data_IF_050600951590
#
_entry.id   IF_050600951590
#
_cell.length_a   1.000
_cell.length_b   1.000
_cell.length_c   1.000
_cell.angle_alpha   90.00
_cell.angle_beta   90.00
_cell.angle_gamma   90.00
#
_symmetry.space_group_name_H-M   'P 1'
#
loop_
_entity.id
_entity.type
_entity.pdbx_description
1 polymer ?
#
# COMPACT_ATOMS: atom_id res chain seq x y z
N UNK A 1 -55.90 23.64 -24.53
CA UNK A 1 -55.54 24.66 -23.12
C UNK A 1 -55.00 23.45 -22.49
N UNK A 2 -53.63 24.27 -22.42
CA UNK A 2 -52.12 23.85 -21.67
C UNK A 2 -51.92 24.19 -20.19
N UNK A 3 -51.79 22.97 -19.54
CA UNK A 3 -51.79 23.12 -18.13
C UNK A 3 -49.88 23.29 -17.40
N UNK A 4 -49.74 24.45 -17.68
CA UNK A 4 -48.11 24.61 -16.79
C UNK A 4 -48.06 24.08 -15.98
N UNK A 5 -46.43 23.17 -16.06
CA UNK A 5 -45.36 22.64 -14.91
C UNK A 5 -44.46 23.41 -15.24
N UNK A 6 -44.48 24.37 -13.82
CA UNK A 6 -43.52 25.10 -13.30
C UNK A 6 -42.52 23.98 -12.99
N UNK A 7 -41.14 24.21 -13.14
CA UNK A 7 -40.06 24.13 -12.72
C UNK A 7 -39.28 24.15 -11.87
N UNK A 8 -39.04 23.15 -10.68
CA UNK A 8 -38.09 23.67 -9.59
C UNK A 8 -36.55 23.10 -9.77
N UNK A 9 -36.20 24.42 -10.45
CA UNK A 9 -34.65 24.46 -10.48
C UNK A 9 -33.80 24.40 -9.47
N UNK A 10 -33.28 22.85 -9.33
CA UNK A 10 -32.04 22.95 -7.89
C UNK A 10 -30.38 23.21 -8.87
N UNK A 11 -30.17 24.36 -8.60
CA UNK A 11 -28.67 24.73 -9.12
C UNK A 11 -27.82 24.01 -8.09
N UNK A 12 -27.57 22.79 -9.08
CA UNK A 12 -26.34 21.82 -8.25
C UNK A 12 -25.33 23.15 -8.43
N UNK A 13 -24.67 23.73 -7.68
CA UNK A 13 -23.05 23.94 -7.73
C UNK A 13 -22.10 22.89 -7.86
N UNK A 14 -21.39 23.35 -9.46
CA UNK A 14 -20.39 22.44 -9.79
C UNK A 14 -19.34 22.32 -8.82
N UNK A 15 -18.88 21.68 -7.72
CA UNK A 15 -17.92 21.57 -6.77
C UNK A 15 -17.66 20.28 -7.90
N UNK A 16 -16.09 20.89 -7.83
CA UNK A 16 -14.78 19.67 -8.65
C UNK A 16 -14.76 18.80 -7.77
N UNK A 17 -15.29 17.52 -8.21
CA UNK A 17 -14.52 16.19 -7.43
C UNK A 17 -13.87 15.82 -8.94
N UNK A 18 -12.71 16.44 -8.52
CA UNK A 18 -11.65 15.98 -9.95
C UNK A 18 -11.79 14.12 -9.76
N UNK A 19 -11.91 13.09 -11.04
CA UNK A 19 -11.78 12.25 -11.60
C UNK A 19 -10.77 11.24 -10.69
N UNK A 20 -10.04 10.96 -9.62
CA UNK A 20 -9.24 10.28 -8.78
C UNK A 20 -9.04 9.07 -9.44
N UNK A 21 -9.65 8.57 -10.17
CA UNK A 21 -10.94 7.32 -10.63
C UNK A 21 -10.74 7.00 -12.13
N UNK A 22 -9.79 6.74 -12.54
CA UNK A 22 -9.22 6.38 -13.69
C UNK A 22 -7.82 5.35 -14.09
N UNK A 23 -7.76 4.55 -13.25
CA UNK A 23 -7.34 2.78 -13.93
C UNK A 23 -8.01 1.54 -13.88
N UNK A 24 -8.12 1.13 -14.32
CA UNK A 24 -8.65 -0.11 -14.18
C UNK A 24 -7.54 -1.10 -12.95
N UNK A 25 -8.42 -0.76 -11.28
CA UNK A 25 -7.91 -1.64 -10.65
C UNK A 25 -8.44 -2.29 -10.09
N UNK A 26 -8.38 -3.87 -10.17
CA UNK A 26 -9.05 -4.84 -10.41
C UNK A 26 -9.27 -4.88 -8.70
N UNK A 27 -10.83 -4.74 -8.70
CA UNK A 27 -11.75 -5.04 -7.38
C UNK A 27 -11.63 -5.96 -6.90
N UNK A 28 -10.54 -6.05 -5.70
CA UNK A 28 -10.61 -7.46 -5.13
C UNK A 28 -11.78 -8.19 -4.20
N UNK A 29 -12.37 -8.88 -4.41
CA UNK A 29 -13.61 -8.99 -4.00
C UNK A 29 -12.91 -10.45 -2.78
N UNK A 30 -13.71 -10.28 -1.24
CA UNK A 30 -13.12 -11.12 -0.15
C UNK A 30 -14.64 -11.28 0.56
N UNK A 31 -14.43 -12.45 1.26
CA UNK A 31 -15.75 -13.03 2.05
C UNK A 31 -15.25 -12.03 3.89
N UNK A 32 -16.24 -11.79 4.08
CA UNK A 32 -16.39 -11.59 5.61
C UNK A 32 -16.44 -12.69 6.06
N UNK A 33 -15.72 -12.74 7.67
CA UNK A 33 -15.28 -13.98 8.27
C UNK A 33 -16.36 -13.67 9.71
N UNK A 34 -17.28 -14.65 9.64
CA UNK A 34 -18.48 -14.35 11.00
C UNK A 34 -17.50 -15.41 12.03
N UNK A 35 -17.04 -16.16 11.61
CA UNK A 35 -16.46 -17.32 12.90
C UNK A 35 -14.87 -17.01 13.18
N UNK A 36 -14.39 -16.05 13.92
CA UNK A 36 -13.14 -15.81 14.37
C UNK A 36 -11.80 -17.05 14.61
N UNK A 37 -12.62 -18.44 14.64
CA UNK A 37 -12.16 -19.50 15.63
C UNK A 37 -10.88 -20.32 15.31
N UNK A 38 -9.85 -20.50 15.64
CA UNK A 38 -8.24 -21.20 15.37
C UNK A 38 -9.33 -22.50 13.95
N UNK A 39 -10.02 -23.15 14.21
CA UNK A 39 -10.07 -24.09 13.11
C UNK A 39 -11.04 -23.82 12.18
N UNK A 40 -11.45 -22.62 11.95
CA UNK A 40 -11.68 -22.14 10.65
C UNK A 40 -10.74 -21.27 9.75
N UNK A 41 -9.68 -20.84 10.91
CA UNK A 41 -8.69 -19.79 10.05
C UNK A 41 -7.49 -21.13 9.31
N UNK A 42 -7.76 -22.25 9.74
CA UNK A 42 -6.98 -23.64 9.46
C UNK A 42 -7.22 -23.79 8.23
N UNK A 43 -8.81 -24.01 8.33
CA UNK A 43 -9.47 -24.62 7.11
C UNK A 43 -9.11 -23.45 5.73
N UNK A 44 -9.90 -22.37 6.06
CA UNK A 44 -9.60 -21.05 4.86
C UNK A 44 -8.72 -21.18 4.45
N UNK A 45 -7.00 -21.47 5.37
CA UNK A 45 -5.59 -21.42 4.73
C UNK A 45 -5.38 -22.97 3.46
N UNK A 46 -6.31 -23.71 4.08
CA UNK A 46 -6.05 -24.72 3.16
C UNK A 46 -6.84 -24.97 2.10
N UNK A 47 -7.74 -24.21 2.06
CA UNK A 47 -8.38 -23.95 0.93
C UNK A 47 -7.86 -22.95 0.12
N UNK A 48 -6.49 -22.20 0.29
CA UNK A 48 -5.97 -21.18 -0.52
C UNK A 48 -6.21 -19.66 0.37
N UNK A 49 -7.25 -19.48 0.96
CA UNK A 49 -7.40 -18.54 1.17
C UNK A 49 -6.32 -17.99 2.64
N UNK A 50 -6.18 -16.14 2.04
CA UNK A 50 -5.18 -15.58 2.82
C UNK A 50 -6.52 -14.82 3.74
N UNK A 51 -6.25 -14.71 5.09
CA UNK A 51 -6.83 -14.07 6.07
C UNK A 51 -6.31 -12.48 6.36
N UNK A 52 -6.95 -11.61 6.19
CA UNK A 52 -7.25 -10.17 6.35
C UNK A 52 -7.75 -9.67 7.56
N UNK A 53 -7.14 -8.44 8.10
CA UNK A 53 -7.79 -7.78 9.16
C UNK A 53 -8.06 -6.21 8.45
N UNK A 54 -8.84 -5.61 8.42
CA UNK A 54 -9.05 -4.42 7.77
C UNK A 54 -9.41 -3.40 9.19
N UNK A 55 -9.14 -2.67 9.01
CA UNK A 55 -9.53 -1.52 10.21
C UNK A 55 -8.67 0.18 9.87
N UNK A 56 -9.67 0.94 10.53
CA UNK A 56 -9.29 2.36 10.64
C UNK A 56 -9.44 2.89 11.78
N UNK A 57 -9.25 4.11 12.17
CA UNK A 57 -9.47 4.73 12.90
C UNK A 57 -11.18 5.13 13.14
N UNK A 58 -11.92 4.70 14.85
CA UNK A 58 -13.56 4.79 14.38
C UNK A 58 -14.27 4.10 13.64
N UNK A 59 -13.63 3.04 13.17
CA UNK A 59 -14.37 2.37 11.83
C UNK A 59 -13.96 0.59 12.94
N UNK A 60 -14.96 0.00 13.06
CA UNK A 60 -15.02 -1.46 13.92
C UNK A 60 -14.26 -2.76 12.98
N UNK A 61 -13.33 -3.09 13.37
CA UNK A 61 -12.71 -4.03 12.75
C UNK A 61 -13.80 -5.18 11.88
N UNK A 62 -13.35 -5.15 10.40
CA UNK A 62 -13.72 -5.87 9.83
C UNK A 62 -12.85 -7.45 9.24
N UNK A 63 -13.00 -8.70 9.71
CA UNK A 63 -11.96 -9.90 9.37
C UNK A 63 -12.72 -10.38 8.02
N UNK A 64 -11.66 -10.77 7.29
CA UNK A 64 -11.97 -10.94 6.08
C UNK A 64 -10.97 -12.26 5.39
N UNK A 65 -11.41 -12.79 4.59
CA UNK A 65 -10.41 -13.67 3.79
C UNK A 65 -10.68 -13.75 2.06
N UNK A 66 -9.49 -13.52 1.41
CA UNK A 66 -9.41 -13.48 0.24
C UNK A 66 -8.39 -15.13 -0.56
N UNK A 67 -8.76 -14.99 -1.90
CA UNK A 67 -8.06 -16.08 -2.52
C UNK A 67 -6.94 -15.18 -2.60
N UNK A 68 -5.77 -16.36 -2.41
CA UNK A 68 -4.37 -15.91 -2.23
C UNK A 68 -3.81 -15.18 -3.78
N UNK A 69 -4.20 -16.34 -4.88
CA UNK A 69 -3.50 -16.27 -6.25
C UNK A 69 -4.54 -14.67 -6.33
N UNK A 70 -5.94 -14.21 -6.17
CA UNK A 70 -6.05 -12.94 -6.90
C UNK A 70 -5.83 -11.87 -5.74
N UNK A 71 -5.48 -11.96 -5.27
CA UNK A 71 -4.18 -11.06 -3.73
C UNK A 71 -3.29 -10.73 -4.73
N UNK A 72 -2.39 -11.41 -4.66
CA UNK A 72 -1.06 -11.60 -5.62
C UNK A 72 -0.78 -10.83 -6.38
N UNK A 73 -2.40 -11.14 -7.19
CA UNK A 73 -2.06 -10.29 -9.20
C UNK A 73 -2.38 -8.79 -8.46
N UNK A 74 -3.66 -8.45 -7.62
CA UNK A 74 -4.17 -7.62 -7.30
C UNK A 74 -2.88 -6.79 -6.14
N UNK A 75 -2.22 -7.04 -5.89
CA UNK A 75 -0.67 -6.13 -5.14
C UNK A 75 0.25 -6.29 -6.22
N UNK A 76 0.43 -7.21 -7.15
CA UNK A 76 1.86 -6.83 -8.27
C UNK A 76 0.82 -6.21 -9.48
N UNK A 77 -0.24 -6.09 -9.64
CA UNK A 77 -0.79 -4.98 -10.69
C UNK A 77 -0.88 -3.65 -10.51
N UNK A 78 -0.93 -3.20 -8.83
CA UNK A 78 -1.09 -1.82 -8.33
C UNK A 78 -0.04 -1.09 -8.71
N UNK A 79 -0.21 -0.12 -9.11
CA UNK A 79 0.45 0.62 -9.23
C UNK A 79 0.27 2.12 -8.24
N UNK A 80 -0.45 2.13 -7.22
CA UNK A 80 -0.48 2.97 -6.43
C UNK A 80 -0.45 1.85 -5.40
N UNK A 81 -0.42 3.21 -3.88
CA UNK A 81 0.15 2.63 -2.46
C UNK A 81 -1.56 2.04 -1.87
N UNK A 82 -2.53 2.74 -2.43
CA UNK A 82 -3.75 1.78 -2.19
C UNK A 82 -4.07 0.53 -3.38
N UNK A 83 -5.44 -0.12 -2.32
CA UNK A 83 -5.74 -0.87 -3.14
C UNK A 83 -7.38 -1.27 -2.69
N UNK A 84 -8.01 -1.13 -4.19
CA UNK A 84 -9.84 -1.10 -3.82
C UNK A 84 -10.36 -3.00 -3.66
N UNK A 85 -10.59 -2.55 -3.02
CA UNK A 85 -11.30 -4.55 -2.27
C UNK A 85 -12.99 -4.06 -1.97
N UNK A 86 -13.49 -4.93 -2.39
CA UNK A 86 -14.84 -5.11 -1.94
C UNK A 86 -15.07 -6.49 -1.12
N UNK A 87 -15.71 -6.42 0.20
CA UNK A 87 -15.93 -7.32 1.02
C UNK A 87 -17.09 -7.34 1.51
N UNK A 88 -17.73 -8.20 1.02
CA UNK A 88 -19.81 -8.63 1.50
C UNK A 88 -19.87 -7.20 0.13
N UNK A 89 -20.77 -6.54 0.81
CA UNK A 89 -21.98 -5.09 0.12
C UNK A 89 -20.40 -4.08 0.34
N UNK A 90 -20.06 -3.80 1.20
CA UNK A 90 -18.40 -2.91 1.02
C UNK A 90 -17.88 -2.71 0.55
N UNK A 91 -17.46 -1.67 -0.81
CA UNK A 91 -16.16 -1.31 -1.31
C UNK A 91 -15.81 -0.53 -0.75
N UNK A 92 -13.94 -0.90 -0.67
CA UNK A 92 -13.49 -0.22 0.17
C UNK A 92 -12.04 0.30 -0.28
N UNK A 93 -11.27 1.03 -0.21
CA UNK A 93 -9.94 1.43 -0.75
C UNK A 93 -8.92 1.33 0.93
N UNK A 94 -7.86 0.51 0.68
CA UNK A 94 -7.10 0.53 1.56
C UNK A 94 -5.82 0.47 0.96
N UNK A 95 -5.16 0.57 2.18
CA UNK A 95 -3.89 0.81 2.08
C UNK A 95 -2.87 -0.64 2.70
N UNK A 96 -2.41 -1.36 2.13
CA UNK A 96 -1.20 -2.36 2.95
C UNK A 96 -0.48 -2.13 4.02
N UNK A 97 -0.93 -2.50 4.92
CA UNK A 97 0.06 -1.86 6.30
C UNK A 97 1.05 -2.92 6.48
N UNK A 98 1.07 -4.57 6.82
CA UNK A 98 1.72 -5.65 7.37
C UNK A 98 0.94 -6.37 6.45
N UNK A 99 2.02 -7.38 6.37
CA UNK A 99 1.94 -8.69 5.91
C UNK A 99 2.88 -9.86 6.42
N UNK A 100 2.45 -11.22 7.14
CA UNK A 100 3.22 -11.97 7.73
C UNK A 100 3.42 -13.24 6.59
N UNK A 101 4.53 -13.52 6.70
CA UNK A 101 5.18 -14.92 5.44
C UNK A 101 5.38 -15.97 6.64
N UNK A 102 5.09 -17.30 5.73
CA UNK A 102 5.51 -18.58 6.32
C UNK A 102 6.91 -18.81 6.17
N UNK A 103 7.41 -18.69 7.54
CA UNK A 103 9.00 -19.20 7.90
C UNK A 103 9.48 -20.05 6.50
N UNK A 104 8.73 -21.06 6.19
CA UNK A 104 9.13 -22.30 4.92
C UNK A 104 9.54 -21.78 3.93
N UNK A 105 7.72 -21.87 3.46
CA UNK A 105 7.60 -21.57 2.30
C UNK A 105 7.41 -20.47 1.44
N UNK A 106 7.96 -19.48 2.27
CA UNK A 106 7.59 -17.68 2.27
C UNK A 106 6.21 -17.16 1.72
N UNK A 107 5.28 -17.89 1.83
CA UNK A 107 3.86 -17.96 1.64
C UNK A 107 3.33 -16.43 2.86
N UNK A 108 2.42 -16.01 1.74
CA UNK A 108 1.89 -14.83 2.98
C UNK A 108 0.25 -15.31 3.47
N UNK A 109 0.98 -15.65 4.83
CA UNK A 109 -0.01 -16.28 5.66
C UNK A 109 -1.47 -15.35 6.41
N UNK A 110 -0.96 -14.19 7.01
CA UNK A 110 -1.74 -12.67 7.24
C UNK A 110 -1.83 -11.78 6.43
N UNK A 111 -2.14 -11.04 6.31
CA UNK A 111 -2.53 -9.76 5.74
C UNK A 111 -3.16 -8.33 6.44
N UNK A 112 -2.37 -7.47 6.79
CA UNK A 112 -2.87 -6.10 7.79
C UNK A 112 -3.35 -4.93 6.50
N UNK A 113 -4.66 -4.92 6.40
CA UNK A 113 -5.28 -3.65 5.46
C UNK A 113 -6.01 -2.71 6.93
N UNK A 114 -5.05 -1.38 6.33
CA UNK A 114 -5.98 -0.48 6.80
C UNK A 114 -6.75 0.23 5.27
N UNK A 115 -8.43 1.10 6.34
CA UNK A 115 -8.63 1.53 5.43
C UNK A 115 -7.95 3.33 4.99
N UNK A 116 -7.97 3.42 4.14
CA UNK A 116 -7.80 4.94 3.66
C UNK A 116 -8.91 6.42 3.69
N UNK A 117 -9.01 6.69 4.88
CA UNK A 117 -9.94 7.51 4.98
C UNK A 117 -9.09 9.25 4.59
N UNK A 118 -10.37 9.67 3.37
CA UNK A 118 -9.52 11.31 3.80
C UNK A 118 -9.23 11.92 4.38
N UNK A 119 -8.22 13.01 4.57
CA UNK A 119 -8.48 13.66 5.40
C UNK A 119 -7.73 13.32 6.90
N UNK A 120 -7.56 12.26 7.04
CA UNK A 120 -7.30 11.29 8.56
C UNK A 120 -5.68 11.28 7.88
N UNK A 121 -4.52 11.60 9.11
CA UNK A 121 -3.47 11.35 9.08
C UNK A 121 -3.36 10.12 9.77
N UNK A 122 -2.27 9.26 8.97
CA UNK A 122 -1.81 7.78 9.57
C UNK A 122 -0.43 7.82 9.15
N UNK A 123 -0.16 6.52 9.42
CA UNK A 123 1.16 6.08 9.15
C UNK A 123 1.12 5.15 7.77
N UNK A 124 1.35 5.27 6.21
CA UNK A 124 1.44 4.23 5.38
C UNK A 124 3.48 3.97 5.04
N UNK A 125 3.04 2.68 5.17
CA UNK A 125 4.33 2.15 4.67
C UNK A 125 4.07 2.03 2.89
N UNK A 126 5.75 3.29 2.49
CA UNK A 126 5.70 3.49 1.22
C UNK A 126 6.47 2.97 0.74
N UNK A 127 6.71 2.18 -0.50
CA UNK A 127 7.84 1.18 -1.07
C UNK A 127 8.89 2.47 -1.69
N UNK A 128 9.73 1.59 -1.58
CA UNK A 128 11.27 2.37 -2.24
C UNK A 128 11.53 1.64 -3.27
N UNK A 129 11.91 2.32 -4.67
CA UNK A 129 12.53 2.36 -6.02
C UNK A 129 13.49 2.96 -6.47
N UNK A 130 14.99 1.55 -6.73
CA UNK A 130 15.85 2.33 -6.91
C UNK A 130 15.84 2.35 -8.42
N UNK A 131 16.76 3.53 -9.21
CA UNK A 131 16.79 3.81 -10.43
C UNK A 131 17.75 4.21 -10.81
N UNK A 132 18.69 3.87 -11.97
CA UNK A 132 19.98 3.65 -12.14
C UNK A 132 20.91 2.54 -11.83
N UNK A 133 22.47 2.84 -12.39
CA UNK A 133 23.27 1.86 -12.50
C UNK A 133 24.52 1.98 -11.68
N UNK A 134 24.56 1.54 -10.13
CA UNK A 134 25.75 2.12 -9.55
C UNK A 134 27.13 1.85 -9.97
N UNK A 135 27.77 2.93 -10.09
CA UNK A 135 28.98 2.68 -10.11
C UNK A 135 30.23 1.70 -10.04
N UNK A 136 29.99 1.48 -8.66
CA UNK A 136 30.49 -0.11 -7.72
C UNK A 136 30.08 -1.08 -8.19
N UNK A 137 29.44 -1.39 -9.23
CA UNK A 137 29.11 -2.57 -9.31
C UNK A 137 29.87 -2.79 -10.47
N UNK A 138 31.19 -1.94 -11.59
CA UNK A 138 31.98 -2.34 -11.86
C UNK A 138 33.16 -2.56 -11.16
N UNK A 139 33.16 -2.43 -9.87
CA UNK A 139 34.48 -2.24 -8.62
C UNK A 139 33.72 -3.88 -8.13
N UNK A 140 32.79 -4.70 -9.07
CA UNK A 140 32.93 -5.90 -7.75
C UNK A 140 31.99 -5.42 -6.58
N UNK A 141 31.33 -4.25 -6.66
CA UNK A 141 30.18 -4.32 -5.47
C UNK A 141 28.87 -5.05 -6.01
N UNK A 142 27.89 -5.22 -5.02
CA UNK A 142 26.60 -5.69 -4.83
C UNK A 142 25.69 -4.44 -4.36
N UNK A 143 24.36 -3.81 -4.82
CA UNK A 143 23.51 -3.58 -4.01
C UNK A 143 22.70 -4.34 -3.59
N UNK A 144 22.83 -3.41 -2.33
CA UNK A 144 21.72 -4.35 -1.01
C UNK A 144 20.65 -3.22 -0.83
N UNK A 145 19.00 -3.44 -0.50
CA UNK A 145 18.51 -2.83 -0.30
C UNK A 145 17.93 -3.26 1.35
N UNK A 146 18.62 -2.41 2.13
CA UNK A 146 18.32 -2.74 3.28
C UNK A 146 16.61 -2.61 4.38
N UNK A 147 15.96 -1.65 3.65
CA UNK A 147 14.48 -1.35 4.11
C UNK A 147 13.93 -1.22 2.05
N UNK A 148 12.94 -2.15 2.17
CA UNK A 148 12.45 -1.77 1.01
C UNK A 148 10.65 -0.79 1.01
N UNK A 149 10.85 -0.62 2.38
CA UNK A 149 9.60 0.17 2.57
C UNK A 149 9.98 0.99 3.58
N UNK A 150 9.44 2.68 3.52
CA UNK A 150 9.70 3.73 4.93
C UNK A 150 8.34 3.55 5.45
N UNK A 151 8.50 4.25 6.45
CA UNK A 151 7.33 4.62 7.44
C UNK A 151 6.84 5.99 7.64
N UNK A 152 5.77 6.27 6.38
CA UNK A 152 5.63 7.97 6.67
C UNK A 152 4.65 8.03 7.13
N UNK A 153 4.63 9.85 7.92
CA UNK A 153 2.96 9.68 8.37
C UNK A 153 2.32 10.86 7.50
N UNK A 154 1.03 10.67 7.52
CA UNK A 154 0.68 11.99 6.64
C UNK A 154 -1.14 11.47 6.00
N UNK A 155 -1.90 12.48 5.02
CA UNK A 155 -2.95 12.09 4.79
C UNK A 155 -2.66 11.57 3.60
N UNK A 156 -3.70 10.50 3.03
CA UNK A 156 -3.41 9.57 1.80
C UNK A 156 -3.09 10.39 0.73
N UNK A 157 -3.57 11.50 0.33
CA UNK A 157 -3.92 12.23 -0.14
C UNK A 157 -2.45 12.80 -0.65
N UNK A 158 -1.72 13.19 0.65
CA UNK A 158 -0.55 13.49 -0.17
C UNK A 158 0.85 12.53 0.01
N UNK A 159 0.32 11.31 -0.33
CA UNK A 159 0.95 10.21 0.25
C UNK A 159 1.61 10.00 -1.58
N UNK A 160 3.07 9.88 -1.56
CA UNK A 160 3.51 9.41 -2.97
C UNK A 160 3.17 7.80 -2.91
N UNK A 161 3.17 7.36 -3.98
CA UNK A 161 2.97 5.84 -4.43
C UNK A 161 4.36 5.27 -3.94
N UNK A 162 5.37 5.75 -4.40
CA UNK A 162 6.63 5.04 -4.18
C UNK A 162 7.67 6.19 -4.17
N UNK A 163 9.03 6.04 -3.33
CA UNK A 163 9.68 6.96 -3.27
C UNK A 163 11.28 6.62 -4.19
N UNK A 164 11.78 6.87 -5.22
CA UNK A 164 12.50 6.76 -6.35
C UNK A 164 13.46 7.27 -5.59
N UNK A 165 14.68 6.64 -5.53
CA UNK A 165 16.31 6.54 -5.14
C UNK A 165 16.90 6.80 -6.47
N UNK A 166 17.95 7.42 -6.63
CA UNK A 166 19.03 7.20 -7.79
C UNK A 166 20.27 6.97 -7.15
N UNK A 167 20.77 5.68 -7.62
CA UNK A 167 21.74 4.91 -7.21
C UNK A 167 22.58 4.75 -7.57
N UNK A 168 23.17 6.21 -9.17
CA UNK A 168 23.59 6.12 -10.23
C UNK A 168 25.13 6.01 -9.53
N UNK A 169 25.29 6.98 -8.60
CA UNK A 169 27.09 7.54 -8.18
C UNK A 169 27.60 6.62 -6.55
N UNK A 170 26.31 5.63 -6.40
CA UNK A 170 26.63 5.02 -5.10
C UNK A 170 28.16 3.91 -6.03
N UNK A 171 29.31 4.24 -5.02
CA UNK A 171 30.23 3.77 -5.06
C UNK A 171 30.44 2.72 -4.27
N UNK A 172 31.48 1.49 -3.96
CA UNK A 172 31.86 0.24 -3.08
C UNK A 172 31.94 1.40 -1.32
N UNK A 173 31.09 0.33 -0.50
CA UNK A 173 30.88 0.93 0.34
C UNK A 173 30.22 2.45 0.69
N UNK A 174 29.40 2.65 -0.36
CA UNK A 174 28.61 4.07 -0.46
C UNK A 174 27.03 3.84 0.68
N UNK A 175 26.55 4.40 0.89
CA UNK A 175 25.04 4.20 1.39
C UNK A 175 23.97 5.51 1.43
N UNK A 176 22.71 4.97 0.95
CA UNK A 176 22.05 6.27 0.96
C UNK A 176 20.98 6.08 2.15
N UNK A 177 20.69 6.80 2.61
CA UNK A 177 20.12 6.91 4.57
C UNK A 177 18.79 7.51 4.03
N UNK A 178 17.94 7.27 5.20
CA UNK A 178 16.51 7.91 5.57
C UNK A 178 16.72 9.21 5.20
N UNK A 179 17.42 9.86 5.91
CA UNK A 179 17.98 11.71 5.45
C UNK A 179 17.87 11.91 4.12
N UNK A 180 18.41 11.32 3.48
CA UNK A 180 18.88 11.23 2.08
C UNK A 180 17.61 11.18 0.86
N UNK A 181 16.15 10.94 1.67
CA UNK A 181 15.19 10.56 0.74
C UNK A 181 14.22 11.71 0.77
N UNK A 182 13.78 12.60 -0.16
CA UNK A 182 12.73 13.67 0.02
C UNK A 182 11.02 13.22 0.26
N UNK A 183 11.35 14.04 1.36
CA UNK A 183 9.74 13.82 2.00
C UNK A 183 8.65 14.93 1.28
N UNK A 184 7.37 14.74 0.62
CA UNK A 184 6.33 15.08 0.11
C UNK A 184 5.85 16.10 1.20
N UNK A 185 5.66 17.35 0.89
CA UNK A 185 4.64 18.41 2.02
C UNK A 185 3.62 17.44 2.68
N UNK A 186 3.53 17.89 3.82
CA UNK A 186 2.16 17.39 4.70
C UNK A 186 2.84 16.10 5.03
N UNK A 187 4.00 15.45 4.90
CA UNK A 187 4.51 13.96 5.20
C UNK A 187 5.74 13.95 6.32
N UNK A 188 5.34 13.46 7.08
CA UNK A 188 6.52 13.25 7.78
C UNK A 188 6.99 11.81 8.34
N UNK A 189 8.65 11.69 7.82
CA UNK A 189 9.35 10.34 7.90
C UNK A 189 9.36 10.11 9.29
N UNK A 190 8.80 8.78 9.96
CA UNK A 190 8.91 8.18 10.69
C UNK A 190 10.04 7.25 11.08
N UNK A 191 10.64 6.35 10.44
CA UNK A 191 12.01 6.13 10.39
C UNK A 191 13.08 6.76 10.52
N UNK A 192 14.10 6.48 11.84
CA UNK A 192 15.27 6.89 12.10
C UNK A 192 16.37 7.33 10.70
N UNK A 193 16.34 8.85 10.82
CA UNK A 193 17.23 9.59 9.67
C UNK A 193 18.92 8.36 9.59
N UNK A 194 18.92 7.96 10.53
CA UNK A 194 20.81 7.55 10.17
C UNK A 194 20.23 6.36 9.92
N UNK A 195 19.24 5.45 9.56
CA UNK A 195 19.03 4.01 9.06
C UNK A 195 19.54 4.11 7.43
N UNK A 196 19.85 3.30 7.12
CA UNK A 196 20.71 2.90 5.45
C UNK A 196 19.48 2.16 4.88
N UNK A 197 19.25 3.02 3.90
CA UNK A 197 17.70 1.99 2.82
C UNK A 197 18.67 1.42 1.82
N UNK A 198 19.69 2.01 1.36
CA UNK A 198 20.49 0.82 0.00
C UNK A 198 21.92 1.12 0.03
N UNK A 199 22.51 0.26 0.06
CA UNK A 199 23.79 0.47 0.10
C UNK A 199 24.94 -0.59 -0.99
N UNK A 200 25.80 -0.59 -1.53
CA UNK A 200 26.83 -1.48 -1.81
C UNK A 200 27.73 -1.81 -1.13
N UNK A 201 27.49 -2.90 -1.54
CA UNK A 201 28.93 -3.74 -0.30
C UNK A 201 29.86 -4.34 -1.54
N UNK A 202 31.03 -5.02 -0.83
CA UNK A 202 31.72 -5.61 -1.44
C UNK A 202 31.26 -7.14 -1.93
N UNK A 203 31.45 -7.90 -2.66
CA UNK A 203 31.02 -8.98 -3.09
C UNK A 203 32.29 -9.73 -2.53
N UNK A 204 31.73 -10.61 -1.52
CA UNK A 204 32.86 -11.62 -1.04
C UNK A 204 33.33 -12.55 -2.18
#
# INVERSE_FOLDING_TARGET
MPLNSRWWSIKFHRGIIAPYFTQRTTMLEGIIRESIGKSNAKQLKRDGYLIANIYAKGVENIHAAFKRGDFLKAVRAKEALTLDIKVGDKALTVAIQEYQLHPVNGDIVHVDLRIALPGVVTDYLVPVKTVGTPKGLKNKGVLIMSKRRLRVRGAIENMPQHFTLDVSDLDRDDSLLVRDVEVPQGCTMMDRADVSVCGMIKAG
#
